data_IF_291543178782
#
_entry.id   IF_291543178782
#
_cell.length_a   1.000
_cell.length_b   1.000
_cell.length_c   1.000
_cell.angle_alpha   90.00
_cell.angle_beta   90.00
_cell.angle_gamma   90.00
#
_symmetry.space_group_name_H-M   'P 1'
#
loop_
_entity.id
_entity.type
_entity.pdbx_description
1 polymer ?
#
# COMPACT_ATOMS: atom_id res chain seq x y z
N UNK A 1 13.43 27.92 -30.65
CA UNK A 1 14.85 26.72 -30.17
C UNK A 1 14.88 27.43 -28.24
N UNK A 2 14.55 28.40 -28.01
CA UNK A 2 15.02 28.48 -25.98
C UNK A 2 14.02 27.75 -25.40
N UNK A 3 12.47 27.65 -26.22
CA UNK A 3 11.67 27.29 -24.96
C UNK A 3 11.57 25.40 -25.02
N UNK A 4 12.16 24.98 -25.52
CA UNK A 4 12.01 23.45 -25.60
C UNK A 4 13.61 23.20 -24.35
N UNK A 5 14.47 23.80 -24.60
CA UNK A 5 15.51 23.38 -23.32
C UNK A 5 15.04 23.61 -22.03
N UNK A 6 13.99 24.13 -21.56
CA UNK A 6 13.79 24.63 -20.58
C UNK A 6 12.94 23.73 -19.73
N UNK A 7 12.09 23.07 -21.22
CA UNK A 7 11.14 22.19 -20.56
C UNK A 7 11.85 20.38 -20.39
N UNK A 8 13.18 20.57 -21.32
CA UNK A 8 14.01 19.37 -20.88
C UNK A 8 14.64 19.15 -19.90
N UNK A 9 15.11 20.44 -19.08
CA UNK A 9 15.67 20.94 -17.96
C UNK A 9 14.46 20.59 -16.45
N UNK A 10 13.63 21.06 -16.89
CA UNK A 10 12.34 20.70 -15.56
C UNK A 10 12.13 19.67 -15.93
N UNK A 11 12.02 18.71 -16.30
CA UNK A 11 10.99 17.52 -16.85
C UNK A 11 12.65 16.70 -15.85
N UNK A 12 13.76 17.32 -16.23
CA UNK A 12 14.71 16.66 -15.67
C UNK A 12 15.14 16.91 -13.85
N UNK A 13 14.42 17.53 -13.24
CA UNK A 13 15.07 18.00 -11.96
C UNK A 13 13.71 17.66 -11.25
N UNK A 14 12.15 17.63 -11.75
CA UNK A 14 11.23 16.85 -11.01
C UNK A 14 11.42 15.37 -10.99
N UNK A 15 12.09 14.84 -12.34
CA UNK A 15 12.62 13.31 -12.09
C UNK A 15 13.69 12.79 -11.25
N UNK A 16 14.60 13.98 -11.02
CA UNK A 16 15.63 13.40 -10.13
C UNK A 16 14.99 13.33 -8.40
N UNK A 17 14.35 14.28 -8.55
CA UNK A 17 13.91 14.16 -6.90
C UNK A 17 13.06 13.32 -6.28
N UNK A 18 12.31 12.61 -7.40
CA UNK A 18 11.55 10.91 -7.29
C UNK A 18 12.69 10.03 -6.84
N UNK A 19 13.64 10.00 -7.60
CA UNK A 19 14.74 9.21 -7.35
C UNK A 19 15.54 9.47 -6.48
N UNK A 20 16.14 10.43 -5.87
CA UNK A 20 16.63 10.59 -4.38
C UNK A 20 15.71 10.63 -3.35
N UNK A 21 14.55 10.44 -3.08
CA UNK A 21 13.93 9.58 -2.03
C UNK A 21 14.00 8.04 -1.85
N UNK A 22 15.05 7.40 -2.85
CA UNK A 22 14.38 6.10 -2.54
C UNK A 22 15.91 5.55 -2.18
N UNK A 23 16.96 6.17 -1.61
CA UNK A 23 18.62 6.26 -1.79
C UNK A 23 19.22 6.72 -0.34
N UNK A 24 19.05 6.00 0.87
CA UNK A 24 19.38 5.77 1.76
C UNK A 24 18.81 4.75 2.95
N UNK A 25 19.15 3.53 2.86
CA UNK A 25 19.63 2.74 4.13
C UNK A 25 20.30 1.70 3.32
N UNK A 26 21.54 0.86 3.73
CA UNK A 26 21.73 -0.55 3.86
C UNK A 26 23.27 -0.25 3.80
N UNK A 27 23.68 -0.53 5.02
CA UNK A 27 25.10 -1.04 5.09
C UNK A 27 25.11 -2.01 6.36
N UNK A 28 25.71 -3.18 6.35
CA UNK A 28 26.30 -4.40 7.31
C UNK A 28 25.18 -4.71 8.57
N UNK A 29 24.83 -6.03 8.42
CA UNK A 29 25.68 -7.38 9.42
C UNK A 29 25.78 -8.40 8.21
N UNK A 30 26.85 -9.39 8.63
CA UNK A 30 27.14 -10.41 8.06
C UNK A 30 27.52 -11.69 9.23
N UNK A 31 26.67 -13.23 8.40
CA UNK A 31 27.28 -14.19 9.03
C UNK A 31 26.89 -14.68 10.45
N UNK A 32 26.67 -16.02 10.94
CA UNK A 32 26.59 -17.19 10.38
C UNK A 32 26.02 -18.34 11.26
N UNK A 33 25.52 -19.41 10.74
CA UNK A 33 25.84 -20.81 11.40
C UNK A 33 24.56 -21.74 10.91
N UNK A 34 25.18 -22.75 10.56
CA UNK A 34 24.50 -24.34 10.26
C UNK A 34 24.55 -25.28 11.06
N UNK A 35 23.56 -26.27 11.44
CA UNK A 35 23.28 -27.33 11.93
C UNK A 35 22.24 -28.10 11.79
N UNK A 36 23.31 -29.74 11.17
CA UNK A 36 22.39 -30.44 11.19
C UNK A 36 21.02 -31.59 12.03
N UNK A 37 20.51 -32.30 11.35
CA UNK A 37 19.86 -33.56 11.67
C UNK A 37 19.39 -33.88 12.95
N UNK A 38 17.89 -33.91 12.94
CA UNK A 38 17.05 -35.08 14.09
C UNK A 38 15.68 -35.50 13.48
N UNK A 39 15.66 -36.68 13.03
CA UNK A 39 14.21 -37.15 12.73
C UNK A 39 13.34 -37.89 13.58
N UNK A 40 12.60 -38.39 13.81
CA UNK A 40 11.23 -39.21 14.07
C UNK A 40 10.36 -38.99 15.59
N UNK A 41 9.00 -39.78 15.51
CA UNK A 41 8.27 -40.14 14.47
C UNK A 41 7.03 -40.16 15.55
N UNK A 42 5.59 -39.79 14.47
CA UNK A 42 4.35 -39.91 14.94
C UNK A 42 3.50 -40.97 15.96
N UNK A 43 2.70 -41.31 16.14
CA UNK A 43 1.77 -42.16 16.60
C UNK A 43 0.53 -42.43 15.71
N UNK A 44 -0.30 -43.23 15.66
CA UNK A 44 -1.47 -43.66 14.55
C UNK A 44 -2.34 -43.38 14.68
N UNK A 45 -3.72 -44.12 14.33
CA UNK A 45 -5.25 -43.07 13.89
C UNK A 45 -5.90 -44.49 14.47
N UNK A 46 -7.16 -43.50 15.26
CA UNK A 46 -8.32 -44.69 15.41
C UNK A 46 -9.24 -45.14 14.62
N UNK A 47 -9.81 -45.87 13.58
CA UNK A 47 -10.61 -46.87 13.16
C UNK A 47 -12.14 -45.69 12.84
N UNK A 48 -12.67 -46.30 11.97
CA UNK A 48 -14.13 -45.75 12.05
C UNK A 48 -15.27 -47.00 12.69
N UNK A 49 -16.40 -46.51 13.60
CA UNK A 49 -17.20 -47.87 13.55
C UNK A 49 -18.67 -46.90 13.25
N UNK A 50 -19.44 -47.50 13.01
CA UNK A 50 -20.81 -47.29 12.43
C UNK A 50 -22.21 -46.82 12.90
N UNK A 51 -23.22 -46.16 11.82
CA UNK A 51 -23.81 -45.18 12.24
C UNK A 51 -25.25 -46.34 12.89
N UNK A 52 -25.82 -45.46 13.82
CA UNK A 52 -27.21 -45.99 14.53
C UNK A 52 -27.77 -44.54 14.57
N UNK A 53 -29.00 -44.68 14.21
CA UNK A 53 -30.07 -43.64 14.26
C UNK A 53 -30.80 -43.68 14.88
N UNK A 54 -31.92 -43.29 16.47
CA UNK A 54 -33.04 -42.82 16.34
C UNK A 54 -33.57 -41.64 16.33
N UNK A 55 -34.61 -41.37 15.70
CA UNK A 55 -35.38 -40.26 15.54
C UNK A 55 -36.13 -39.48 16.95
N UNK A 56 -36.04 -38.41 16.89
CA UNK A 56 -37.03 -37.65 18.20
C UNK A 56 -36.46 -36.48 18.92
N UNK A 57 -37.10 -35.59 18.51
CA UNK A 57 -38.10 -34.45 19.54
C UNK A 57 -37.00 -33.05 19.84
N UNK A 58 -37.74 -32.06 18.83
CA UNK A 58 -37.62 -30.76 19.42
C UNK A 58 -36.95 -29.88 20.14
N UNK A 59 -36.59 -28.84 19.89
CA UNK A 59 -36.42 -27.37 20.62
C UNK A 59 -35.00 -26.90 20.86
N UNK A 60 -34.06 -26.70 20.32
CA UNK A 60 -33.61 -25.56 20.65
C UNK A 60 -32.22 -25.07 19.68
N UNK A 61 -32.59 -24.48 19.00
CA UNK A 61 -31.73 -23.52 18.32
C UNK A 61 -32.02 -22.03 17.53
N UNK A 62 -32.03 -21.24 18.08
CA UNK A 62 -31.80 -19.83 17.07
C UNK A 62 -31.08 -18.46 18.57
N UNK A 63 -30.12 -18.89 18.99
CA UNK A 63 -29.08 -17.66 19.78
C UNK A 63 -27.71 -17.95 18.69
N UNK A 64 -27.21 -19.12 18.37
CA UNK A 64 -26.38 -19.13 17.52
C UNK A 64 -25.75 -18.61 15.63
N UNK A 65 -27.43 -18.54 15.37
CA UNK A 65 -26.96 -17.49 14.26
C UNK A 65 -26.84 -16.41 14.46
N UNK A 66 -27.26 -15.66 15.03
CA UNK A 66 -27.20 -14.24 15.68
C UNK A 66 -25.67 -13.51 15.97
N UNK A 67 -25.18 -14.89 16.86
CA UNK A 67 -24.04 -14.42 17.50
C UNK A 67 -23.27 -14.93 16.15
N UNK A 68 -23.04 -15.64 15.05
CA UNK A 68 -21.90 -16.24 14.27
C UNK A 68 -21.83 -14.78 13.25
N UNK A 69 -23.11 -14.13 13.00
CA UNK A 69 -23.33 -13.06 12.04
C UNK A 69 -22.59 -11.57 12.46
N UNK A 70 -22.83 -11.64 14.13
CA UNK A 70 -21.76 -10.31 14.57
C UNK A 70 -20.69 -10.60 14.71
N UNK A 71 -20.19 -12.12 14.94
CA UNK A 71 -18.70 -11.93 15.06
C UNK A 71 -18.34 -11.98 13.86
N UNK A 72 -18.90 -12.79 12.80
CA UNK A 72 -18.27 -12.40 10.98
C UNK A 72 -18.54 -11.13 10.70
N UNK A 73 -18.77 -9.73 11.74
CA UNK A 73 -19.43 -8.64 11.18
C UNK A 73 -18.20 -7.90 11.96
N UNK A 74 -17.89 -8.30 12.84
CA UNK A 74 -16.92 -7.69 14.28
C UNK A 74 -15.47 -7.92 13.62
N UNK A 75 -15.20 -9.42 12.47
CA UNK A 75 -14.00 -10.03 12.06
C UNK A 75 -13.66 -9.13 10.82
N UNK A 76 -14.80 -8.05 10.50
CA UNK A 76 -14.60 -7.43 8.83
C UNK A 76 -15.12 -6.25 9.44
N UNK A 77 -15.25 -5.44 10.66
CA UNK A 77 -15.02 -4.14 10.85
C UNK A 77 -13.79 -3.36 11.21
N UNK A 78 -13.67 -2.20 10.45
CA UNK A 78 -12.90 -1.34 10.29
C UNK A 78 -12.56 -1.16 11.96
N UNK A 79 -10.99 -1.01 12.06
CA UNK A 79 -10.51 -0.25 13.44
C UNK A 79 -10.56 0.42 14.02
N UNK A 80 -11.74 1.68 14.52
CA UNK A 80 -11.92 2.22 14.79
C UNK A 80 -11.55 3.09 16.54
N UNK A 81 -10.38 3.98 16.41
CA UNK A 81 -10.00 4.26 17.92
C UNK A 81 -11.09 4.89 18.66
N UNK A 82 -10.92 4.49 19.68
CA UNK A 82 -11.90 5.71 20.68
C UNK A 82 -11.97 7.14 20.55
N UNK A 83 -13.30 7.20 20.65
CA UNK A 83 -13.31 9.03 19.94
C UNK A 83 -12.74 10.07 20.53
N UNK A 84 -11.75 9.28 21.80
CA UNK A 84 -11.31 10.47 22.80
C UNK A 84 -10.19 10.35 22.20
N UNK A 85 -9.63 10.10 21.42
CA UNK A 85 -8.45 9.19 21.13
C UNK A 85 -7.87 9.94 19.26
N UNK A 86 -8.89 10.33 18.72
CA UNK A 86 -9.24 10.50 17.58
C UNK A 86 -8.69 11.92 17.56
N UNK A 87 -8.13 12.30 16.05
CA UNK A 87 -6.96 13.39 15.84
C UNK A 87 -8.76 14.57 15.44
N UNK A 88 -8.84 15.89 15.44
CA UNK A 88 -9.91 16.45 15.64
C UNK A 88 -9.60 17.30 14.23
N UNK A 89 -8.04 17.78 13.34
CA UNK A 89 -8.33 18.43 12.44
C UNK A 89 -6.87 17.50 11.57
N UNK A 90 -7.08 16.93 10.46
CA UNK A 90 -6.08 15.99 9.96
C UNK A 90 -6.31 16.49 8.80
N UNK A 91 -5.04 17.04 8.02
CA UNK A 91 -4.87 17.39 6.69
C UNK A 91 -3.93 16.68 5.67
N UNK A 92 -4.44 15.53 5.08
CA UNK A 92 -2.96 14.81 3.88
C UNK A 92 -3.39 15.89 3.05
N UNK A 93 -1.35 16.24 2.55
CA UNK A 93 -0.98 16.48 1.58
C UNK A 93 -0.19 15.45 0.38
N UNK A 94 -0.81 15.55 -0.55
CA UNK A 94 -0.81 14.36 -1.28
C UNK A 94 -0.35 14.63 -2.66
N UNK A 95 -0.11 13.57 -3.77
CA UNK A 95 -0.61 13.01 -4.66
C UNK A 95 -1.84 11.75 -4.94
N UNK A 96 -2.49 11.96 -5.38
CA UNK A 96 -3.47 11.18 -5.38
C UNK A 96 -2.65 9.38 -6.52
N UNK A 97 -1.82 9.60 -7.05
CA UNK A 97 -1.13 8.59 -7.68
C UNK A 97 0.21 7.96 -6.91
N UNK A 98 0.47 8.88 -5.69
CA UNK A 98 1.55 8.39 -5.06
C UNK A 98 1.23 7.33 -4.26
N UNK A 99 2.40 6.00 -4.07
CA UNK A 99 2.10 4.91 -3.31
C UNK A 99 2.19 5.51 -2.22
N UNK A 100 3.54 6.32 -1.51
CA UNK A 100 2.99 6.67 -0.53
C UNK A 100 2.41 7.80 0.25
N UNK A 101 1.80 8.19 -0.45
CA UNK A 101 0.64 8.72 -0.01
C UNK A 101 -0.89 8.06 0.15
N UNK A 102 -1.22 6.88 -0.59
CA UNK A 102 -1.52 5.88 -0.82
C UNK A 102 -1.94 4.92 0.50
N UNK A 103 -0.55 4.77 1.01
CA UNK A 103 0.20 4.24 2.21
C UNK A 103 -0.60 5.33 3.30
N UNK A 104 -0.95 6.22 3.78
CA UNK A 104 -1.10 7.05 4.84
C UNK A 104 -2.43 6.97 4.51
N UNK A 105 -3.05 6.55 3.10
CA UNK A 105 -4.28 7.12 3.23
C UNK A 105 -5.05 5.49 3.28
N UNK A 106 -4.66 4.70 3.05
CA UNK A 106 -5.28 3.20 3.49
C UNK A 106 -5.03 3.31 5.18
N UNK A 107 -4.26 3.65 6.02
CA UNK A 107 -3.96 3.71 7.47
C UNK A 107 -5.35 5.11 7.73
N UNK A 108 -5.25 5.82 7.40
CA UNK A 108 -6.88 6.33 7.63
C UNK A 108 -8.22 6.37 7.31
N UNK A 109 -7.94 5.82 6.29
CA UNK A 109 -9.47 4.68 5.55
C UNK A 109 -9.72 3.68 6.32
N UNK A 110 -8.52 2.84 6.98
CA UNK A 110 -9.04 1.67 7.55
C UNK A 110 -9.46 1.69 9.29
N UNK A 111 -8.90 3.66 9.92
CA UNK A 111 -9.15 3.73 11.00
C UNK A 111 -10.38 4.37 11.13
N UNK A 112 -10.91 4.90 10.27
CA UNK A 112 -11.68 6.01 9.90
C UNK A 112 -11.85 7.24 10.57
N UNK A 113 -10.42 7.13 10.48
CA UNK A 113 -9.99 8.45 11.40
C UNK A 113 -10.20 9.53 10.07
N UNK A 114 -11.22 10.76 9.91
CA UNK A 114 -11.54 11.68 9.12
C UNK A 114 -10.72 12.07 9.00
N UNK A 115 -10.14 13.07 7.62
CA UNK A 115 -9.25 13.72 6.94
C UNK A 115 -9.68 14.39 5.62
N UNK A 116 -9.33 15.43 5.46
CA UNK A 116 -8.63 16.66 4.33
C UNK A 116 -7.85 16.19 3.98
N UNK A 117 -8.20 16.19 2.39
CA UNK A 117 -7.11 16.48 1.38
C UNK A 117 -6.89 17.53 0.41
N UNK A 118 -5.26 17.76 0.71
CA UNK A 118 -4.86 18.95 -0.47
C UNK A 118 -4.08 18.05 -1.13
N UNK A 119 -4.43 18.37 -2.81
CA UNK A 119 -3.62 17.68 -3.55
C UNK A 119 -2.37 18.43 -4.12
N UNK A 120 -1.16 18.09 -3.92
CA UNK A 120 -0.25 19.43 -4.12
C UNK A 120 0.07 19.15 -5.78
N UNK A 121 0.69 20.19 -6.57
CA UNK A 121 0.22 20.60 -7.51
C UNK A 121 2.07 20.27 -7.61
N UNK A 122 2.59 19.05 -8.34
CA UNK A 122 4.21 18.54 -8.47
C UNK A 122 5.00 19.52 -8.91
N UNK A 123 4.62 20.08 -10.09
CA UNK A 123 5.38 21.52 -10.60
C UNK A 123 5.58 22.42 -9.60
N UNK A 124 4.52 23.14 -8.88
CA UNK A 124 4.40 24.73 -8.30
C UNK A 124 5.21 23.79 -7.04
N UNK A 125 4.70 22.93 -6.28
CA UNK A 125 4.44 22.54 -4.71
C UNK A 125 4.46 23.74 -4.21
N UNK A 126 3.32 24.61 -4.45
CA UNK A 126 2.75 25.64 -3.71
C UNK A 126 1.37 25.83 -2.53
N UNK A 127 1.10 24.18 -2.39
CA UNK A 127 0.34 23.91 -1.05
C UNK A 127 1.17 23.59 0.09
N UNK A 128 3.22 23.45 -0.46
CA UNK A 128 3.65 22.67 0.67
C UNK A 128 4.99 23.81 1.06
N UNK A 129 4.46 24.84 0.64
CA UNK A 129 5.66 26.05 0.42
C UNK A 129 5.89 26.24 2.47
N UNK A 130 5.05 26.34 2.99
CA UNK A 130 5.04 26.63 3.99
C UNK A 130 5.96 25.64 5.03
N UNK A 131 6.25 24.56 4.32
CA UNK A 131 7.21 23.20 5.52
C UNK A 131 9.11 23.26 4.61
N UNK A 132 9.63 23.23 5.46
CA UNK A 132 10.75 22.73 5.19
C UNK A 132 11.24 21.45 3.98
N UNK A 133 10.33 20.12 4.86
CA UNK A 133 10.44 19.44 3.78
C UNK A 133 9.31 19.24 2.45
N UNK A 134 10.29 19.17 1.28
CA UNK A 134 9.08 19.66 0.03
C UNK A 134 8.97 18.45 -0.83
N UNK A 135 8.56 16.92 0.10
CA UNK A 135 8.28 15.90 -0.02
C UNK A 135 6.82 15.65 0.09
N UNK A 136 6.21 14.57 -0.41
CA UNK A 136 4.62 14.26 0.43
C UNK A 136 4.85 12.71 0.35
N UNK A 137 4.01 11.81 1.34
CA UNK A 137 2.73 12.82 2.43
C UNK A 137 3.45 13.88 3.32
N UNK A 138 2.60 14.60 3.70
CA UNK A 138 2.85 15.48 4.87
C UNK A 138 1.44 15.34 5.40
N UNK A 139 1.12 14.97 6.36
CA UNK A 139 0.20 15.44 7.69
C UNK A 139 0.35 16.40 8.35
N UNK A 140 -0.24 17.30 8.94
CA UNK A 140 -0.86 17.97 9.43
C UNK A 140 -1.75 17.03 10.61
N UNK A 141 -1.57 17.26 11.53
CA UNK A 141 -2.58 16.79 13.07
C UNK A 141 -2.90 17.42 13.98
N UNK A 142 -3.79 18.53 13.96
CA UNK A 142 -4.34 19.29 15.22
C UNK A 142 -3.01 20.65 15.00
N UNK A 143 -2.30 20.83 14.24
CA UNK A 143 -1.61 22.32 13.75
C UNK A 143 -0.11 21.13 13.79
N UNK A 144 0.21 20.31 14.38
CA UNK A 144 1.36 19.50 13.99
C UNK A 144 2.11 19.27 12.65
N UNK A 145 2.72 19.17 12.26
CA UNK A 145 3.30 18.79 10.92
C UNK A 145 4.10 17.24 11.04
N UNK A 146 3.32 16.53 10.79
CA UNK A 146 4.17 15.09 10.23
C UNK A 146 4.60 14.98 9.02
N UNK A 147 5.75 14.29 8.89
CA UNK A 147 6.58 13.41 7.45
C UNK A 147 6.81 12.60 7.49
N UNK A 148 7.01 11.79 6.25
CA UNK A 148 7.60 10.55 5.82
C UNK A 148 6.16 9.15 5.99
N UNK A 149 5.75 8.90 4.93
CA UNK A 149 4.92 8.06 5.15
C UNK A 149 5.47 7.15 6.31
N UNK A 150 6.26 6.18 6.44
CA UNK A 150 6.37 5.11 7.55
C UNK A 150 6.42 6.32 9.33
N UNK A 151 6.96 7.25 9.21
CA UNK A 151 7.01 7.84 10.39
C UNK A 151 5.21 8.70 10.61
N UNK A 152 4.62 9.13 10.20
CA UNK A 152 3.15 9.51 9.95
C UNK A 152 2.58 7.90 10.40
N UNK A 153 2.41 6.98 10.08
CA UNK A 153 1.83 5.56 10.43
C UNK A 153 2.40 5.27 11.76
N UNK A 154 3.54 5.76 11.87
CA UNK A 154 3.82 5.33 13.70
C UNK A 154 3.83 6.23 14.70
N UNK A 155 3.73 7.30 14.38
CA UNK A 155 3.25 8.57 15.14
C UNK A 155 2.03 8.15 15.33
N UNK A 156 0.73 8.06 14.42
CA UNK A 156 -0.91 7.34 14.90
C UNK A 156 -1.17 6.71 15.30
N UNK A 157 -0.25 5.58 14.84
CA UNK A 157 -0.61 4.33 15.55
C UNK A 157 -0.06 4.22 17.17
N UNK A 158 0.43 4.55 17.30
CA UNK A 158 0.79 5.15 18.71
C UNK A 158 0.33 5.83 19.57
N UNK A 159 -0.55 7.00 19.00
CA UNK A 159 -1.88 7.60 19.31
C UNK A 159 -3.15 7.22 19.66
N UNK A 160 -3.08 6.08 18.87
CA UNK A 160 -4.53 5.68 18.87
C UNK A 160 -4.62 4.36 19.28
N UNK A 161 -3.53 3.70 19.34
CA UNK A 161 -3.36 2.57 20.34
C UNK A 161 -1.82 2.52 20.99
N UNK A 162 -2.08 2.78 22.23
CA UNK A 162 -0.71 3.32 22.87
C UNK A 162 0.13 2.08 23.56
N UNK A 163 -0.85 0.76 23.65
CA UNK A 163 -0.82 -0.60 24.03
C UNK A 163 -0.48 -1.71 23.20
N UNK A 164 0.00 -1.15 21.65
CA UNK A 164 0.16 -2.02 20.61
C UNK A 164 1.94 -2.29 20.91
N UNK A 165 1.57 -3.79 20.78
CA UNK A 165 3.03 -4.49 20.69
C UNK A 165 3.64 -4.79 19.73
N UNK A 166 4.99 -4.01 19.43
CA UNK A 166 5.89 -4.09 18.18
C UNK A 166 5.92 -5.47 17.82
N UNK A 167 5.11 -5.87 16.36
CA UNK A 167 6.00 -6.49 15.90
C UNK A 167 6.69 -6.60 14.82
N UNK A 168 7.36 -7.84 14.83
CA UNK A 168 8.95 -8.06 13.80
C UNK A 168 8.25 -8.29 12.80
N UNK A 169 7.79 -9.18 12.62
CA UNK A 169 7.32 -9.67 11.28
C UNK A 169 6.73 -8.60 10.53
N UNK A 170 5.51 -7.73 10.72
CA UNK A 170 5.16 -6.51 10.47
C UNK A 170 6.33 -5.69 9.65
N UNK A 171 7.29 -5.26 11.05
CA UNK A 171 8.19 -3.97 10.66
C UNK A 171 9.10 -5.06 9.34
N UNK A 172 9.17 -6.06 8.87
CA UNK A 172 9.86 -6.51 8.27
C UNK A 172 9.47 -6.29 6.71
N UNK A 173 7.81 -6.78 7.12
CA UNK A 173 7.59 -6.59 5.74
C UNK A 173 6.99 -4.99 5.35
N UNK A 174 6.82 -4.10 6.20
CA UNK A 174 6.47 -3.06 6.05
C UNK A 174 7.82 -2.23 5.58
N UNK A 175 9.21 -2.42 5.73
CA UNK A 175 10.78 -2.61 5.17
C UNK A 175 10.68 -3.15 3.79
N UNK A 176 10.06 -4.10 3.72
CA UNK A 176 9.83 -4.41 2.30
C UNK A 176 8.85 -3.65 1.37
N UNK A 177 8.08 -3.43 1.90
CA UNK A 177 7.56 -2.26 1.05
C UNK A 177 8.11 -1.64 0.37
N UNK A 178 8.46 -0.55 1.26
CA UNK A 178 9.42 0.52 0.99
C UNK A 178 10.57 0.53 0.14
N UNK A 179 11.42 -0.34 1.03
CA UNK A 179 12.53 -1.02 0.14
C UNK A 179 12.77 -1.55 -1.22
N UNK A 180 11.65 -2.59 -1.34
CA UNK A 180 11.56 -3.32 -2.46
C UNK A 180 10.16 -3.11 -3.65
N UNK A 181 9.15 -3.21 -2.66
CA UNK A 181 7.93 -3.76 -4.05
C UNK A 181 7.23 -1.91 -4.53
N UNK A 182 7.63 -0.94 -3.80
CA UNK A 182 7.54 -0.20 -3.99
C UNK A 182 8.77 0.72 -5.70
N UNK A 183 9.85 -0.27 -5.33
CA UNK A 183 10.52 -0.12 -6.93
C UNK A 183 10.77 -1.26 -7.65
N UNK A 184 9.34 -2.02 -7.50
CA UNK A 184 8.83 -3.09 -9.26
C UNK A 184 7.92 -2.42 -9.63
N UNK A 185 6.95 -1.22 -8.85
CA UNK A 185 5.68 -0.63 -9.73
C UNK A 185 5.94 0.56 -10.66
N UNK A 186 7.13 1.23 -10.81
CA UNK A 186 7.57 2.30 -11.74
C UNK A 186 7.94 1.46 -13.01
N UNK A 187 8.92 0.55 -13.21
CA UNK A 187 9.44 -0.39 -14.34
C UNK A 187 7.98 -0.65 -14.66
N UNK A 188 7.13 -1.31 -14.53
CA UNK A 188 5.95 -1.81 -14.50
C UNK A 188 4.69 -0.87 -15.15
N UNK A 189 4.99 0.02 -14.59
CA UNK A 189 3.10 0.62 -15.03
C UNK A 189 3.98 1.98 -16.08
N UNK A 190 5.49 1.72 -16.34
CA UNK A 190 6.20 2.65 -17.23
C UNK A 190 6.72 1.80 -18.48
N UNK A 191 6.22 0.41 -18.34
CA UNK A 191 7.28 -0.50 -19.16
C UNK A 191 6.88 -0.51 -20.96
N UNK A 192 5.89 -0.11 -20.91
CA UNK A 192 5.39 0.08 -22.91
C UNK A 192 4.74 1.95 -22.59
N UNK A 193 5.05 2.43 -24.13
CA UNK A 193 4.45 3.84 -24.04
C UNK A 193 3.33 4.06 -24.20
N UNK A 194 2.38 2.71 -24.23
CA UNK A 194 0.90 2.60 -24.34
C UNK A 194 0.60 2.81 -22.27
N UNK A 195 1.16 1.83 -21.78
CA UNK A 195 1.38 1.75 -20.36
C UNK A 195 1.67 3.22 -19.75
N UNK A 196 2.64 3.70 -20.22
CA UNK A 196 2.81 4.79 -19.57
C UNK A 196 2.24 5.79 -20.01
N UNK A 197 1.29 6.24 -21.31
CA UNK A 197 0.18 6.80 -21.45
C UNK A 197 -1.06 6.76 -20.27
N UNK A 198 -1.01 4.98 -20.12
CA UNK A 198 -2.06 4.78 -19.32
C UNK A 198 -1.61 5.74 -17.75
N UNK A 199 -0.83 5.78 -17.43
CA UNK A 199 -0.49 6.11 -16.42
C UNK A 199 -0.25 7.85 -16.20
N UNK A 200 0.07 8.25 -16.92
CA UNK A 200 0.17 9.85 -17.16
C UNK A 200 -1.19 10.47 -17.37
N UNK A 201 -1.66 9.98 -17.74
CA UNK A 201 -3.37 10.22 -18.38
C UNK A 201 -4.25 10.01 -17.14
N UNK A 202 -3.94 9.50 -15.98
CA UNK A 202 -4.34 9.27 -14.45
C UNK A 202 -3.77 10.27 -13.75
N UNK A 203 -2.46 10.40 -13.94
CA UNK A 203 -1.89 11.62 -13.43
C UNK A 203 -2.43 12.80 -13.35
N UNK A 204 -2.42 13.16 -14.62
CA UNK A 204 -2.97 14.16 -15.54
C UNK A 204 -4.34 14.58 -14.79
N UNK A 205 -5.26 13.52 -14.44
CA UNK A 205 -6.79 13.47 -14.48
C UNK A 205 -6.93 13.75 -13.23
N UNK A 206 -6.05 12.96 -12.61
CA UNK A 206 -6.50 13.21 -10.73
C UNK A 206 -5.69 14.14 -9.95
N UNK A 207 -4.34 14.41 -10.36
CA UNK A 207 -3.70 15.42 -10.06
C UNK A 207 -4.07 16.78 -10.14
N UNK A 208 -3.44 17.70 -9.33
CA UNK A 208 -3.69 19.13 -9.57
C UNK A 208 -2.58 19.89 -10.38
N UNK A 209 -3.18 19.95 -11.52
CA UNK A 209 -2.50 20.70 -12.95
C UNK A 209 -3.64 21.26 -13.16
N UNK A 210 -3.03 22.56 -14.37
CA UNK A 210 -3.72 23.56 -14.74
C UNK A 210 -4.35 22.83 -16.36
N UNK A 211 -5.23 23.04 -17.02
CA UNK A 211 -5.60 22.04 -18.67
C UNK A 211 -4.11 22.42 -19.13
N UNK A 212 -3.50 23.31 -19.73
CA UNK A 212 -2.25 23.17 -20.30
C UNK A 212 -1.42 22.20 -19.44
N UNK A 213 -0.82 22.34 -18.22
CA UNK A 213 0.03 21.62 -17.87
C UNK A 213 -0.48 20.04 -17.65
N UNK A 214 -1.53 19.09 -17.74
CA UNK A 214 -2.63 17.81 -17.88
C UNK A 214 -2.01 17.84 -19.40
N UNK A 215 -1.95 18.70 -20.09
CA UNK A 215 -1.90 18.35 -21.79
C UNK A 215 -0.19 17.47 -21.38
N UNK A 216 0.68 18.58 -20.99
CA UNK A 216 1.94 19.02 -21.07
C UNK A 216 2.83 17.48 -20.11
N UNK A 217 2.27 17.16 -19.20
CA UNK A 217 2.35 16.12 -17.99
C UNK A 217 1.52 15.08 -18.87
N UNK A 218 0.53 14.66 -19.32
CA UNK A 218 0.46 13.44 -20.09
C UNK A 218 0.89 13.23 -21.10
N UNK A 219 1.63 13.60 -21.99
CA UNK A 219 2.47 12.97 -22.99
C UNK A 219 4.17 13.20 -22.38
N UNK A 220 4.38 14.76 -22.70
CA UNK A 220 5.62 14.56 -22.30
C UNK A 220 6.34 13.91 -20.73
N UNK A 221 5.44 13.80 -19.63
CA UNK A 221 5.84 13.34 -18.91
C UNK A 221 5.72 11.66 -18.90
N UNK A 222 4.39 11.04 -20.30
CA UNK A 222 5.09 9.84 -20.18
C UNK A 222 5.64 9.44 -20.92
N UNK A 223 6.63 10.02 -21.97
CA UNK A 223 7.70 10.07 -22.77
C UNK A 223 8.93 9.91 -22.01
N UNK A 224 9.33 10.95 -20.78
CA UNK A 224 10.17 11.41 -20.05
C UNK A 224 10.25 9.66 -19.11
N UNK A 225 9.21 9.49 -18.44
CA UNK A 225 8.76 8.22 -17.54
C UNK A 225 9.01 6.88 -18.28
N UNK A 226 8.94 6.41 -19.55
CA UNK A 226 9.14 5.78 -20.42
C UNK A 226 10.69 5.73 -20.36
N UNK A 227 11.45 6.43 -20.53
CA UNK A 227 12.79 6.21 -20.34
C UNK A 227 13.57 6.08 -19.24
N UNK A 228 13.09 6.83 -18.02
CA UNK A 228 13.48 7.07 -16.85
C UNK A 228 13.43 5.43 -16.12
N UNK A 229 12.01 4.72 -16.76
CA UNK A 229 11.81 3.04 -16.34
C UNK A 229 12.40 2.50 -16.39
N UNK A 230 13.30 2.44 -18.06
CA UNK A 230 14.61 1.56 -18.25
C UNK A 230 15.31 1.81 -17.70
N UNK A 231 15.95 3.15 -17.28
CA UNK A 231 17.00 2.92 -16.23
C UNK A 231 16.51 2.47 -14.80
N UNK A 232 15.52 2.72 -14.19
CA UNK A 232 14.95 2.13 -12.84
C UNK A 232 14.99 0.74 -13.35
N UNK A 233 14.41 -0.16 -13.95
CA UNK A 233 14.77 -1.60 -14.31
C UNK A 233 15.99 -2.17 -14.49
N UNK A 234 17.62 -1.04 -15.08
CA UNK A 234 18.94 -1.59 -14.98
C UNK A 234 19.18 -1.28 -13.24
N UNK A 235 18.68 -0.02 -12.17
CA UNK A 235 19.33 0.46 -11.39
C UNK A 235 19.27 -0.94 -10.34
N UNK A 236 17.87 -1.39 -10.51
CA UNK A 236 17.17 -2.01 -9.20
C UNK A 236 17.60 -4.08 -9.85
N UNK A 237 18.14 -4.08 -10.99
CA UNK A 237 18.32 -5.50 -11.52
C UNK A 237 17.35 -6.20 -12.03
N UNK A 238 16.32 -5.39 -12.47
CA UNK A 238 14.90 -6.11 -12.69
C UNK A 238 15.47 -6.57 -14.36
N UNK A 239 15.37 -7.91 -14.31
CA UNK A 239 15.14 -8.46 -16.07
C UNK A 239 14.10 -8.69 -17.13
N UNK A 240 12.71 -9.13 -16.34
CA UNK A 240 11.90 -8.85 -16.76
C UNK A 240 10.46 -8.27 -15.97
N UNK A 241 10.17 -6.87 -16.30
CA UNK A 241 9.46 -6.41 -15.37
C UNK A 241 8.14 -6.78 -15.25
N UNK A 242 7.10 -7.83 -15.51
CA UNK A 242 6.14 -8.60 -15.26
C UNK A 242 6.89 -9.44 -14.50
N UNK A 243 7.29 -10.72 -14.75
CA UNK A 243 7.83 -11.32 -14.11
C UNK A 243 8.34 -11.09 -12.70
N UNK A 244 9.05 -9.90 -12.41
CA UNK A 244 9.57 -9.48 -11.27
C UNK A 244 8.23 -8.82 -10.06
N UNK A 245 6.88 -8.14 -11.00
CA UNK A 245 5.97 -8.11 -10.01
C UNK A 245 4.60 -9.03 -9.90
N UNK A 246 4.83 -10.16 -10.50
CA UNK A 246 4.32 -11.24 -9.94
C UNK A 246 4.87 -12.07 -9.01
N UNK A 247 6.40 -11.75 -9.77
CA UNK A 247 7.45 -12.34 -8.19
C UNK A 247 7.07 -11.92 -6.72
N UNK A 248 6.90 -10.38 -6.88
CA UNK A 248 6.48 -9.42 -5.69
C UNK A 248 5.10 -9.52 -5.11
N UNK A 249 4.43 -9.79 -5.87
CA UNK A 249 2.66 -10.36 -5.56
C UNK A 249 2.74 -11.68 -4.84
N UNK A 250 3.37 -12.79 -5.94
CA UNK A 250 3.65 -14.34 -4.62
C UNK A 250 4.22 -14.11 -3.49
N UNK A 251 5.32 -13.59 -3.58
CA UNK A 251 6.20 -13.48 -2.44
C UNK A 251 5.18 -13.00 -1.20
N UNK A 252 4.31 -11.63 -1.42
CA UNK A 252 3.34 -11.58 -0.26
C UNK A 252 2.44 -12.04 -0.11
N UNK A 253 1.63 -12.99 -1.00
CA UNK A 253 1.04 -13.92 -0.78
C UNK A 253 1.30 -15.44 -0.36
N UNK A 254 2.46 -15.42 -0.88
CA UNK A 254 3.44 -16.79 0.41
C UNK A 254 3.62 -16.14 2.06
N UNK A 255 3.83 -14.96 2.34
CA UNK A 255 3.96 -14.52 3.44
C UNK A 255 2.52 -14.49 4.42
N UNK A 256 1.42 -14.53 3.42
CA UNK A 256 0.64 -14.95 4.38
C UNK A 256 0.26 -16.14 4.96
N UNK A 257 1.03 -16.89 4.76
CA UNK A 257 0.94 -18.38 5.10
C UNK A 257 -0.75 -19.06 5.27
N UNK A 258 -1.61 -18.70 4.40
CA UNK A 258 -2.70 -19.03 4.32
C UNK A 258 -4.00 -18.40 5.16
N UNK A 259 -3.10 -17.32 5.92
CA UNK A 259 -4.16 -16.21 7.09
C UNK A 259 -4.76 -15.60 5.84
N UNK A 260 -5.96 -14.89 6.35
CA UNK A 260 -6.65 -13.48 5.59
C UNK A 260 -5.79 -12.51 5.35
N UNK A 261 -5.39 -12.23 5.97
CA UNK A 261 -4.24 -11.05 6.35
C UNK A 261 -2.79 -11.32 7.50
N UNK A 262 -2.07 -10.48 6.57
CA UNK A 262 -0.62 -10.79 8.00
C UNK A 262 -0.79 -10.44 8.86
N UNK A 263 -1.82 -9.87 9.75
CA UNK A 263 -2.40 -9.44 11.07
C UNK A 263 -3.35 -10.77 11.23
N UNK A 264 -3.80 -11.62 11.06
CA UNK A 264 -4.34 -13.01 10.82
C UNK A 264 -5.89 -12.50 10.60
N UNK A 265 -6.34 -12.28 11.51
CA UNK A 265 -7.72 -12.43 11.42
C UNK A 265 -8.26 -10.66 10.81
N UNK A 266 -7.41 -9.52 11.37
CA UNK A 266 -7.32 -8.09 10.73
C UNK A 266 -6.25 -7.82 9.87
N UNK A 267 -6.37 -6.58 9.30
CA UNK A 267 -4.87 -6.52 8.52
C UNK A 267 -4.37 -5.21 9.41
N UNK A 268 -3.08 -5.72 9.43
CA UNK A 268 -2.35 -5.06 10.40
C UNK A 268 -1.12 -4.04 9.38
N UNK A 269 -0.60 -3.52 9.56
CA UNK A 269 0.36 -1.96 9.10
C UNK A 269 0.97 -2.31 8.26
N UNK A 270 1.34 -3.70 7.85
CA UNK A 270 1.78 -4.10 6.47
C UNK A 270 1.08 -4.57 5.66
N UNK A 271 -0.05 -5.27 5.81
CA UNK A 271 -1.29 -4.97 5.00
C UNK A 271 -2.01 -4.21 4.38
N UNK A 272 -1.55 -3.34 5.55
CA UNK A 272 -1.84 -1.58 4.89
C UNK A 272 -1.24 -0.86 3.83
N UNK A 273 0.23 -1.28 4.12
CA UNK A 273 1.38 -1.10 3.53
C UNK A 273 1.33 -1.13 1.80
N UNK A 274 1.32 -2.43 2.29
CA UNK A 274 1.15 -3.01 0.86
C UNK A 274 -0.01 -2.80 -0.20
N UNK A 275 -1.10 -2.84 0.49
CA UNK A 275 -2.36 -2.78 -0.09
C UNK A 275 -2.79 -1.15 -0.58
N UNK A 276 -1.86 0.04 0.33
CA UNK A 276 -2.12 1.08 0.22
C UNK A 276 -0.55 1.64 -1.26
N UNK A 277 0.06 1.06 -1.42
CA UNK A 277 1.44 0.79 -2.51
C UNK A 277 0.50 0.37 -3.90
N UNK A 278 -0.26 -0.55 -3.81
CA UNK A 278 -0.29 -1.44 -5.25
C UNK A 278 -2.18 -0.35 -5.67
N UNK A 279 -3.02 0.23 -4.53
CA UNK A 279 -3.91 0.95 -4.74
C UNK A 279 -3.87 1.78 -6.18
N UNK A 280 -2.78 2.84 -6.18
CA UNK A 280 -2.92 3.52 -7.65
C UNK A 280 -2.67 2.61 -9.05
N UNK A 281 -2.50 1.57 -8.94
CA UNK A 281 -2.00 0.55 -9.78
C UNK A 281 -3.05 -0.35 -10.31
N UNK A 282 -4.13 -0.68 -9.17
CA UNK A 282 -4.95 -1.64 -9.40
C UNK A 282 -5.84 -1.79 -10.50
N UNK A 283 -6.38 -0.50 -11.63
CA UNK A 283 -6.96 -0.59 -12.51
C UNK A 283 -6.35 -0.06 -13.78
N UNK A 284 -4.91 -0.46 -13.71
CA UNK A 284 -4.35 0.39 -14.92
C UNK A 284 -3.61 -1.07 -15.41
N UNK A 285 -3.50 -1.04 -16.83
CA UNK A 285 -2.66 -2.60 -17.27
C UNK A 285 -2.06 -3.31 -16.69
N UNK A 286 -0.78 -2.69 -15.60
CA UNK A 286 0.00 -3.37 -14.97
C UNK A 286 -0.53 -4.56 -13.31
N UNK A 287 -1.66 -3.55 -13.25
CA UNK A 287 -2.35 -4.28 -11.69
C UNK A 287 -3.35 -5.08 -12.09
N UNK A 288 -4.32 -4.96 -13.50
CA UNK A 288 -5.15 -5.90 -14.08
C UNK A 288 -4.46 -7.19 -13.90
N UNK A 289 -3.43 -7.42 -14.80
CA UNK A 289 -2.42 -8.24 -15.27
C UNK A 289 -1.61 -9.06 -14.06
N UNK A 290 -1.29 -7.99 -13.03
CA UNK A 290 -0.85 -8.94 -11.67
C UNK A 290 -1.89 -9.75 -10.92
N UNK A 291 -3.22 -9.50 -11.01
CA UNK A 291 -4.53 -10.30 -10.77
C UNK A 291 -4.71 -11.04 -11.47
N UNK A 292 -4.60 -11.09 -12.51
CA UNK A 292 -4.78 -12.29 -13.36
C UNK A 292 -4.00 -13.32 -13.50
N UNK A 293 -2.76 -13.10 -12.80
CA UNK A 293 -1.84 -13.85 -13.48
C UNK A 293 -0.74 -14.17 -12.17
N UNK A 294 -1.65 -14.15 -10.90
CA UNK A 294 -1.08 -14.12 -9.40
C UNK A 294 -2.34 -15.06 -8.46
N UNK A 295 -2.39 -15.17 -6.82
CA UNK A 295 -2.93 -15.60 -6.25
C UNK A 295 -3.29 -14.24 -5.51
N UNK A 296 -2.70 -12.76 -5.76
CA UNK A 296 -3.09 -12.11 -4.65
C UNK A 296 -4.53 -11.17 -4.60
N UNK A 297 -5.22 -11.43 -5.42
CA UNK A 297 -6.17 -11.23 -6.23
C UNK A 297 -7.68 -10.90 -5.03
N UNK A 298 -7.39 -12.42 -4.24
CA UNK A 298 -8.21 -12.56 -3.20
C UNK A 298 -8.04 -12.17 -1.98
N UNK A 299 -6.74 -11.89 -1.39
CA UNK A 299 -6.44 -11.40 -0.59
C UNK A 299 -6.64 -9.63 -0.38
N UNK A 300 -6.49 -9.29 -2.11
CA UNK A 300 -6.57 -7.50 -2.62
C UNK A 300 -8.37 -7.00 -2.31
N UNK A 301 -8.83 -8.37 -2.52
CA UNK A 301 -10.60 -7.90 -2.16
C UNK A 301 -10.73 -8.06 -1.03
N UNK A 302 -10.40 -8.80 -0.32
CA UNK A 302 -9.89 -8.65 1.42
C UNK A 302 -10.22 -7.83 2.02
N UNK A 303 -8.79 -6.90 1.33
CA UNK A 303 -8.44 -5.78 2.01
C UNK A 303 -9.35 -4.52 1.50
N UNK A 304 -9.77 -4.38 0.09
CA UNK A 304 -10.68 -3.58 -0.07
C UNK A 304 -12.14 -3.55 0.47
N UNK A 305 -12.57 -4.64 0.62
CA UNK A 305 -13.66 -4.79 2.06
C UNK A 305 -13.27 -4.37 3.76
N UNK A 306 -11.76 -4.74 3.92
CA UNK A 306 -11.96 -4.27 5.39
C UNK A 306 -11.26 -2.62 5.16
N UNK A 307 -10.81 -2.08 4.40
CA UNK A 307 -10.20 -0.58 4.32
C UNK A 307 -11.74 -0.10 3.93
N UNK A 308 -12.61 -0.32 3.14
CA UNK A 308 -13.85 0.13 2.69
C UNK A 308 -13.69 1.76 1.72
N UNK A 309 -14.83 2.18 2.42
CA UNK A 309 -14.84 3.77 1.36
C UNK A 309 -14.01 4.45 2.34
N UNK A 310 -13.56 5.76 1.63
CA UNK A 310 -12.34 6.35 1.86
C UNK A 310 -13.18 7.21 3.32
N UNK A 311 -11.89 7.64 4.22
CA UNK A 311 -13.02 8.45 4.92
C UNK A 311 -12.58 10.07 4.81
N UNK A 312 -12.26 10.97 3.98
CA UNK A 312 -12.56 12.01 3.34
C UNK A 312 -13.57 12.39 3.80
N UNK A 313 -13.17 13.32 4.57
CA UNK A 313 -14.20 14.84 4.72
C UNK A 313 -14.17 15.75 3.54
N UNK A 314 -15.25 16.19 2.79
CA UNK A 314 -14.97 17.35 2.28
C UNK A 314 -14.55 18.93 2.60
N UNK A 315 -13.45 19.37 2.15
CA UNK A 315 -12.72 20.81 2.96
C UNK A 315 -13.63 21.84 1.95
#
# INVERSE_FOLDING_TARGET
MRTIRTAQTLASRSLLLSSRALHGVASSVVAAAGGRLGSLPLPPPPASSSRSMPVGIAGAVSFSLTFATMAAAEAKAKERPPLDLLPQDVVLYQYEACPFCNKVRAFLDYHDIPYKVVEVNPLTKKEIKWSEYKKVPILTVDGEQLVDSSDIINVLQRRICPDDVTNEEEAIWRRWVDEHLVHVLSPNIYRTTMEALESFDYIAKHGNFSFTERFAVKYAGAAAMYVVSKKLKKKYNITDERASLYGSANTWTEALDGRDFLGGSKPNLADLAVFGVLRPIRNLRAGKDMVEHTQIGEWYQRMENAVGEPSRTQG
#
